data_IF_100292779159
#
_entry.id   IF_100292779159
#
_cell.length_a   1.000
_cell.length_b   1.000
_cell.length_c   1.000
_cell.angle_alpha   90.00
_cell.angle_beta   90.00
_cell.angle_gamma   90.00
#
_symmetry.space_group_name_H-M   'P 1'
#
loop_
_entity.id
_entity.type
_entity.pdbx_description
1 polymer ?
#
# COMPACT_ATOMS: atom_id res chain seq x y z
N UNK A 1 -18.85 30.24 25.55
CA UNK A 1 -19.12 29.08 24.62
C UNK A 1 -17.90 29.01 23.75
N UNK A 2 -17.38 28.40 23.65
CA UNK A 2 -15.77 28.21 22.47
C UNK A 2 -16.24 27.15 21.28
N UNK A 3 -16.34 27.89 20.18
CA UNK A 3 -16.75 26.88 19.07
C UNK A 3 -15.43 26.16 18.72
N UNK A 4 -15.44 25.04 18.26
CA UNK A 4 -13.98 24.22 17.73
C UNK A 4 -14.63 24.52 15.99
N UNK A 5 -13.59 25.91 15.52
CA UNK A 5 -13.16 25.49 14.06
C UNK A 5 -12.34 24.13 13.65
N UNK A 6 -12.92 23.06 12.65
CA UNK A 6 -12.58 22.57 12.07
C UNK A 6 -11.48 22.92 11.13
N UNK A 7 -10.56 22.59 11.29
CA UNK A 7 -9.85 22.60 9.99
C UNK A 7 -9.96 22.49 9.10
N UNK A 8 -10.68 22.99 8.16
CA UNK A 8 -10.69 22.31 6.39
C UNK A 8 -9.56 22.34 5.90
N UNK A 9 -9.05 21.41 5.13
CA UNK A 9 -7.12 21.31 4.65
C UNK A 9 -7.62 21.32 3.30
N UNK A 10 -7.91 22.89 2.32
CA UNK A 10 -7.82 23.32 1.31
C UNK A 10 -6.87 22.66 0.47
N UNK A 11 -6.95 22.20 0.06
CA UNK A 11 -5.91 21.22 -1.37
C UNK A 11 -6.25 22.30 -2.10
N UNK A 12 -5.39 22.83 -2.23
CA UNK A 12 -5.21 24.32 -3.18
C UNK A 12 -4.74 23.26 -4.86
N UNK A 13 -5.78 23.40 -5.88
CA UNK A 13 -5.68 22.29 -7.08
C UNK A 13 -5.26 24.08 -8.43
N UNK A 14 -4.35 23.47 -8.33
CA UNK A 14 -3.31 24.81 -9.66
C UNK A 14 -3.85 24.00 -10.89
N UNK A 15 -4.59 24.79 -11.30
CA UNK A 15 -5.39 24.98 -12.81
C UNK A 15 -3.98 24.95 -13.63
N UNK A 16 -3.64 24.12 -14.40
CA UNK A 16 -2.88 24.89 -15.20
C UNK A 16 -3.14 24.48 -16.80
N UNK A 17 -3.71 25.03 -17.97
CA UNK A 17 -4.35 24.98 -19.15
C UNK A 17 -4.43 23.65 -19.95
N UNK A 18 -5.16 23.72 -20.69
CA UNK A 18 -6.22 23.41 -21.56
C UNK A 18 -5.35 22.52 -22.24
N UNK A 19 -5.30 20.49 -22.91
CA UNK A 19 -4.66 19.89 -23.70
C UNK A 19 -5.97 19.08 -23.68
N UNK A 20 -6.57 18.69 -24.71
CA UNK A 20 -7.79 17.94 -25.32
C UNK A 20 -6.79 16.26 -24.65
N UNK A 21 -6.81 15.74 -23.67
CA UNK A 21 -6.49 14.75 -23.20
C UNK A 21 -7.03 13.74 -22.39
N UNK A 22 -7.63 13.08 -22.00
CA UNK A 22 -8.95 12.27 -21.71
C UNK A 22 -8.83 12.52 -19.97
N UNK A 23 -9.89 13.26 -19.57
CA UNK A 23 -9.32 13.05 -17.91
C UNK A 23 -9.50 11.63 -17.38
N UNK A 24 -8.71 10.82 -17.21
CA UNK A 24 -8.47 9.92 -16.10
C UNK A 24 -8.75 10.28 -14.87
N UNK A 25 -10.27 10.51 -14.67
CA UNK A 25 -10.33 10.33 -13.37
C UNK A 25 -9.89 9.44 -12.17
N UNK A 26 -8.46 9.66 -11.61
CA UNK A 26 -8.03 9.23 -10.81
C UNK A 26 -9.53 8.67 -9.74
N UNK A 27 -9.90 7.31 -9.21
CA UNK A 27 -10.89 7.52 -7.95
C UNK A 27 -9.57 7.72 -6.83
N UNK A 28 -9.72 9.02 -6.49
CA UNK A 28 -8.82 9.19 -5.50
C UNK A 28 -9.11 8.38 -4.04
N UNK A 29 -8.27 7.67 -3.54
CA UNK A 29 -8.22 7.01 -2.29
C UNK A 29 -9.11 7.62 -1.21
N UNK A 30 -10.28 7.56 -0.39
CA UNK A 30 -10.31 8.40 0.50
C UNK A 30 -9.45 8.35 1.86
N UNK A 31 -9.56 9.69 2.42
CA UNK A 31 -8.29 9.76 3.43
C UNK A 31 -9.61 8.59 4.71
N UNK A 32 -10.43 8.71 4.76
CA UNK A 32 -11.36 7.84 5.53
C UNK A 32 -11.03 6.73 5.80
N UNK A 33 -10.44 6.04 4.43
CA UNK A 33 -10.55 4.40 4.12
C UNK A 33 -8.93 4.25 5.19
N UNK A 34 -8.27 5.05 5.95
CA UNK A 34 -7.01 5.02 5.99
C UNK A 34 -6.69 5.03 7.66
N UNK A 35 -6.22 4.18 8.48
CA UNK A 35 -6.43 4.01 10.28
C UNK A 35 -4.93 4.92 10.02
N UNK A 36 -4.53 6.27 10.24
CA UNK A 36 -2.84 6.78 10.54
C UNK A 36 -3.19 7.16 12.36
N UNK A 37 -1.88 6.39 12.86
CA UNK A 37 -1.77 6.55 14.31
C UNK A 37 -0.13 7.37 14.48
N UNK A 38 0.30 8.36 14.65
CA UNK A 38 1.58 9.24 14.97
C UNK A 38 2.41 8.66 13.33
N UNK A 39 1.72 8.67 12.01
CA UNK A 39 2.14 8.49 11.16
C UNK A 39 2.46 7.22 10.75
N UNK A 40 1.87 6.29 11.37
CA UNK A 40 1.78 4.34 10.78
C UNK A 40 0.87 3.93 10.42
N UNK A 41 0.49 4.02 9.33
CA UNK A 41 -0.82 3.37 8.81
C UNK A 41 -0.84 1.96 9.08
N UNK A 42 -1.97 2.02 10.43
CA UNK A 42 -2.34 0.77 11.08
C UNK A 42 -3.06 -0.28 10.29
N UNK A 43 -4.09 0.43 9.51
CA UNK A 43 -4.95 -0.73 8.68
C UNK A 43 -5.38 0.74 7.65
N UNK A 44 -5.50 -0.31 6.48
CA UNK A 44 -6.48 0.31 5.12
C UNK A 44 -8.08 -0.43 5.43
N UNK A 45 -9.24 0.29 5.37
CA UNK A 45 -10.32 -0.58 4.95
C UNK A 45 -10.95 -0.20 3.67
N UNK A 46 -10.19 0.44 2.66
CA UNK A 46 -11.01 0.80 1.93
C UNK A 46 -10.50 -0.27 1.17
N UNK A 47 -11.29 -0.33 -0.53
CA UNK A 47 -11.41 -1.66 -1.44
C UNK A 47 -10.87 -1.57 -3.21
N UNK A 48 -10.28 -0.27 -2.74
CA UNK A 48 -9.61 0.38 -4.32
C UNK A 48 -8.35 -0.30 -4.90
N UNK A 49 -8.55 -0.68 -6.29
CA UNK A 49 -7.86 -1.36 -6.97
C UNK A 49 -6.43 -0.64 -7.30
N UNK A 50 -6.15 0.46 -7.04
CA UNK A 50 -4.85 1.08 -6.89
C UNK A 50 -4.97 1.97 -5.28
N UNK A 51 -4.37 1.91 -4.44
CA UNK A 51 -4.32 2.48 -3.49
C UNK A 51 -3.00 3.50 -3.72
N UNK A 52 -3.19 4.97 -3.04
CA UNK A 52 -2.14 5.93 -2.71
C UNK A 52 -2.20 6.12 -1.61
N UNK A 53 -0.61 5.85 -0.93
CA UNK A 53 -0.47 6.23 0.40
C UNK A 53 -0.46 7.51 1.17
N UNK A 54 -1.15 8.30 1.91
CA UNK A 54 -1.25 9.71 2.02
C UNK A 54 -0.14 10.28 2.39
N UNK A 55 0.29 11.65 2.31
CA UNK A 55 1.49 12.16 2.68
C UNK A 55 1.56 12.25 4.31
N UNK A 56 2.70 12.16 4.63
CA UNK A 56 2.65 12.27 6.20
C UNK A 56 2.36 10.61 7.34
N UNK A 57 2.23 9.61 6.23
CA UNK A 57 2.43 7.98 6.48
C UNK A 57 4.02 7.87 6.23
N UNK A 58 5.00 7.39 7.20
CA UNK A 58 6.30 7.12 7.98
C UNK A 58 6.83 5.78 7.52
N UNK A 59 5.36 5.12 7.88
CA UNK A 59 5.63 3.60 8.28
C UNK A 59 4.19 3.21 7.80
N UNK A 60 4.35 1.85 7.22
CA UNK A 60 3.06 0.87 6.85
C UNK A 60 3.07 -0.08 7.50
N UNK A 61 2.61 -0.55 8.93
CA UNK A 61 2.31 -1.27 9.40
C UNK A 61 2.32 -2.89 9.76
N UNK A 62 2.83 -4.03 9.85
CA UNK A 62 2.56 -5.32 9.62
C UNK A 62 1.11 -5.86 9.66
N UNK A 63 0.84 -6.48 8.21
CA UNK A 63 -0.90 -6.98 8.03
C UNK A 63 -1.38 -5.38 7.70
N UNK A 64 -1.34 -3.98 7.56
CA UNK A 64 -2.05 -2.86 7.18
C UNK A 64 -3.14 -3.21 6.60
N UNK A 65 -3.24 -3.80 5.34
CA UNK A 65 -4.10 -4.39 4.81
C UNK A 65 -5.22 -5.54 4.71
N UNK A 66 -4.88 -6.13 5.58
CA UNK A 66 -5.42 -7.31 6.16
C UNK A 66 -7.02 -6.44 6.76
N UNK A 67 -7.83 -6.86 6.26
CA UNK A 67 -9.31 -6.51 6.59
C UNK A 67 -9.68 -7.51 7.49
N UNK A 68 -9.60 -7.05 9.09
CA UNK A 68 -9.40 -8.01 10.14
C UNK A 68 -11.13 -8.46 10.63
N UNK A 69 -11.92 -8.25 9.74
CA UNK A 69 -13.89 -8.72 9.73
C UNK A 69 -13.56 -10.21 8.92
N UNK A 70 -12.77 -10.03 8.43
CA UNK A 70 -12.75 -11.66 7.20
C UNK A 70 -11.96 -12.65 8.06
N UNK A 71 -10.97 -12.52 9.17
CA UNK A 71 -10.59 -13.29 9.92
C UNK A 71 -11.09 -14.52 10.91
N UNK A 72 -12.20 -14.00 11.49
CA UNK A 72 -13.60 -14.10 12.33
C UNK A 72 -14.04 -15.41 11.48
N UNK A 73 -14.38 -15.69 10.38
CA UNK A 73 -15.22 -16.58 10.04
C UNK A 73 -14.88 -17.49 8.93
N UNK A 74 -14.97 -18.32 9.98
CA UNK A 74 -14.64 -20.16 9.22
C UNK A 74 -14.99 -20.39 7.47
N UNK A 75 -15.61 -19.47 7.24
CA UNK A 75 -16.12 -19.40 5.57
C UNK A 75 -15.11 -19.03 4.83
N UNK A 76 -13.75 -18.58 5.49
CA UNK A 76 -12.85 -17.97 4.64
C UNK A 76 -12.17 -18.66 3.71
N UNK A 77 -12.06 -19.32 3.74
CA UNK A 77 -11.60 -20.64 2.66
C UNK A 77 -12.47 -21.45 1.86
N UNK A 78 -12.54 -21.81 0.25
CA UNK A 78 -13.28 -22.04 -0.80
C UNK A 78 -11.97 -23.25 -1.51
N UNK A 79 -12.15 -24.22 -1.58
CA UNK A 79 -11.81 -25.60 -2.10
C UNK A 79 -12.40 -25.82 -3.33
N UNK A 80 -11.43 -25.19 -4.11
CA UNK A 80 -11.76 -25.20 -5.74
C UNK A 80 -10.29 -26.04 -6.28
N UNK A 81 -10.55 -27.28 -7.11
CA UNK A 81 -9.38 -27.40 -7.55
C UNK A 81 -7.85 -27.90 -7.10
N UNK A 82 -7.99 -28.50 -6.45
CA UNK A 82 -6.99 -28.42 -5.53
C UNK A 82 -6.08 -27.31 -4.98
N UNK A 83 -6.83 -26.51 -5.01
CA UNK A 83 -6.41 -25.17 -4.31
C UNK A 83 -7.08 -24.61 -3.20
N UNK A 84 -6.47 -23.95 -2.10
CA UNK A 84 -7.13 -22.94 -1.06
C UNK A 84 -7.36 -21.84 -1.30
N UNK A 85 -8.48 -21.52 -1.94
CA UNK A 85 -8.98 -19.70 -2.13
C UNK A 85 -9.25 -19.36 -1.14
N UNK A 86 -8.53 -18.23 -1.17
CA UNK A 86 -8.70 -17.39 0.44
C UNK A 86 -9.80 -16.24 -0.14
N UNK A 87 -11.55 -16.84 -0.09
CA UNK A 87 -12.50 -16.13 -0.38
C UNK A 87 -12.49 -14.83 0.21
N UNK A 88 -11.36 -13.91 0.92
CA UNK A 88 -10.94 -12.62 0.80
C UNK A 88 -10.37 -12.04 0.57
N UNK A 89 -10.35 -12.20 -0.91
CA UNK A 89 -9.45 -11.55 -1.72
C UNK A 89 -10.20 -10.87 -2.54
N UNK A 90 -11.22 -9.72 -1.96
CA UNK A 90 -12.19 -8.98 -2.37
C UNK A 90 -12.02 -7.81 -1.97
N UNK A 91 -10.67 -7.61 -1.49
CA UNK A 91 -10.49 -6.21 -1.14
C UNK A 91 -8.31 -5.72 -1.05
N UNK A 92 -7.66 -6.30 -2.21
CA UNK A 92 -6.81 -6.32 -2.12
C UNK A 92 -6.54 -5.22 -3.44
N UNK A 93 -5.94 -4.39 -2.36
CA UNK A 93 -5.04 -3.46 -3.73
C UNK A 93 -4.27 -4.36 -4.74
N UNK A 94 -4.36 -4.12 -6.34
CA UNK A 94 -3.77 -4.51 -7.16
C UNK A 94 -2.37 -3.93 -7.30
N UNK A 95 -2.12 -2.52 -7.25
CA UNK A 95 -1.36 -1.46 -7.56
C UNK A 95 -1.49 -0.67 -5.64
N UNK A 96 -0.01 -0.61 -5.11
CA UNK A 96 0.30 0.09 -3.92
C UNK A 96 1.06 1.25 -4.61
N UNK A 97 1.04 2.91 -4.19
CA UNK A 97 1.90 3.70 -4.53
C UNK A 97 2.11 4.54 -3.44
N UNK A 98 3.44 3.84 -2.80
CA UNK A 98 4.01 5.12 -1.79
C UNK A 98 4.16 6.32 -1.62
N UNK A 99 3.83 7.34 -1.19
CA UNK A 99 4.13 8.23 -0.80
C UNK A 99 5.57 8.91 -0.43
N UNK A 100 6.15 10.05 -0.56
CA UNK A 100 7.59 10.47 -0.41
C UNK A 100 8.22 10.47 0.90
N UNK A 101 7.15 10.62 2.06
CA UNK A 101 7.14 10.48 2.98
C UNK A 101 7.51 9.05 3.71
N UNK A 102 6.78 7.71 3.04
CA UNK A 102 7.39 6.60 3.46
C UNK A 102 8.78 6.22 3.64
N UNK A 103 8.98 5.65 4.68
CA UNK A 103 10.70 5.31 5.31
C UNK A 103 10.41 3.80 5.40
N UNK A 104 9.87 3.21 5.89
CA UNK A 104 9.65 1.49 6.72
C UNK A 104 8.27 0.43 5.78
N UNK A 105 8.43 -0.12 5.18
CA UNK A 105 7.47 -1.22 4.99
C UNK A 105 7.95 -2.53 6.30
N UNK A 106 6.66 -2.56 7.02
CA UNK A 106 6.83 -4.05 8.42
C UNK A 106 7.02 -4.88 8.28
N UNK A 107 7.26 -6.11 8.58
CA UNK A 107 6.77 -7.70 7.95
C UNK A 107 5.38 -7.89 7.39
N UNK A 108 5.24 -8.16 6.10
CA UNK A 108 3.92 -8.47 5.68
C UNK A 108 3.04 -7.28 5.24
N UNK A 109 3.90 -5.94 5.27
CA UNK A 109 3.21 -4.95 4.86
C UNK A 109 2.35 -4.44 3.71
N UNK A 110 2.92 -5.21 2.63
CA UNK A 110 2.44 -5.73 0.96
C UNK A 110 1.43 -6.92 0.80
N UNK A 111 -0.15 -6.56 0.61
CA UNK A 111 -0.66 -7.87 0.21
C UNK A 111 -0.39 -8.82 -0.81
N UNK A 112 -1.44 -10.20 -0.80
CA UNK A 112 -1.32 -11.28 -1.72
C UNK A 112 -1.29 -10.72 -2.72
N UNK A 113 -2.29 -10.13 -2.86
CA UNK A 113 -2.71 -9.83 -4.94
C UNK A 113 -2.09 -8.46 -5.17
N UNK A 114 -0.98 -8.04 -4.68
CA UNK A 114 -0.08 -7.00 -4.94
C UNK A 114 0.60 -6.97 -6.51
N UNK A 115 0.09 -6.72 -7.43
CA UNK A 115 0.97 -7.01 -8.73
C UNK A 115 1.84 -6.20 -8.89
N UNK A 116 1.59 -4.38 -8.34
CA UNK A 116 2.48 -3.42 -9.15
C UNK A 116 2.75 -2.81 -7.61
N UNK A 117 3.90 -2.33 -7.40
CA UNK A 117 4.33 -1.51 -5.74
C UNK A 117 5.41 -0.30 -6.55
N UNK A 118 4.89 0.71 -6.13
CA UNK A 118 5.78 1.77 -6.63
C UNK A 118 6.20 2.30 -4.83
N UNK A 119 8.05 2.12 -5.64
CA UNK A 119 8.75 2.75 -4.12
C UNK A 119 8.83 3.91 -4.52
N UNK A 120 8.83 4.72 -3.06
CA UNK A 120 9.48 5.82 -3.03
C UNK A 120 10.76 6.17 -2.73
N UNK A 121 11.85 7.43 -3.77
CA UNK A 121 12.85 7.88 -3.13
C UNK A 121 13.20 8.03 -2.06
N UNK A 122 12.39 7.87 -1.03
CA UNK A 122 12.21 8.46 0.23
C UNK A 122 12.36 7.20 1.08
N UNK A 123 12.18 5.67 0.57
CA UNK A 123 12.08 4.81 1.68
C UNK A 123 13.50 3.87 2.32
N UNK A 124 13.67 3.62 3.31
CA UNK A 124 15.13 3.16 3.52
C UNK A 124 15.12 2.01 4.22
N UNK A 125 13.85 1.05 4.56
CA UNK A 125 14.03 0.06 5.20
C UNK A 125 12.58 -0.78 4.52
N UNK A 126 12.98 -1.76 4.39
CA UNK A 126 12.24 -3.07 3.91
C UNK A 126 12.81 -4.11 5.07
N UNK A 127 12.02 -4.59 6.42
CA UNK A 127 11.91 -4.93 7.23
C UNK A 127 11.92 -7.09 6.69
N UNK A 128 12.01 -8.30 7.54
CA UNK A 128 11.83 -9.22 7.01
C UNK A 128 10.57 -9.85 6.64
N UNK A 129 10.20 -10.26 5.97
CA UNK A 129 8.84 -10.65 5.44
C UNK A 129 8.33 -9.67 4.18
N UNK A 130 8.48 -8.71 4.20
CA UNK A 130 8.06 -7.10 3.68
C UNK A 130 6.70 -7.39 2.77
N UNK A 131 7.63 -7.90 2.01
CA UNK A 131 6.78 -8.05 0.60
C UNK A 131 6.30 -9.88 0.12
N UNK A 132 6.91 -10.53 1.38
CA UNK A 132 6.89 -12.06 1.00
C UNK A 132 5.19 -12.66 0.54
N UNK A 133 4.40 -12.37 0.33
CA UNK A 133 3.17 -12.32 0.55
C UNK A 133 2.16 -11.97 -1.08
N UNK A 134 3.12 -10.85 -1.32
CA UNK A 134 3.10 -9.79 -2.86
C UNK A 134 2.84 -10.89 -4.08
N UNK A 135 2.33 -10.77 -4.98
CA UNK A 135 2.36 -11.07 -6.42
C UNK A 135 3.25 -10.22 -7.26
N UNK A 136 4.07 -9.84 -6.40
CA UNK A 136 4.94 -8.20 -7.94
C UNK A 136 5.95 -8.96 -8.59
N UNK A 137 5.92 -8.88 -9.41
CA UNK A 137 7.06 -9.90 -10.72
C UNK A 137 8.25 -9.06 -11.17
N UNK A 138 8.04 -7.56 -10.92
CA UNK A 138 9.19 -6.86 -11.20
C UNK A 138 9.22 -5.55 -10.30
N UNK A 139 10.18 -5.32 -9.73
CA UNK A 139 10.59 -4.35 -8.24
C UNK A 139 11.66 -3.34 -8.82
N UNK A 140 11.10 -2.30 -8.66
CA UNK A 140 12.11 -0.91 -9.08
C UNK A 140 12.56 -0.71 -7.90
N UNK A 141 13.92 -0.83 -6.82
CA UNK A 141 14.64 -0.28 -5.71
C UNK A 141 14.64 0.88 -5.57
N UNK A 142 14.58 1.89 -4.66
CA UNK A 142 14.99 3.19 -4.56
C UNK A 142 16.34 3.29 -4.07
N UNK A 143 17.12 3.91 -4.33
CA UNK A 143 18.60 4.60 -4.15
C UNK A 143 19.05 4.78 -2.32
N UNK A 144 17.87 5.02 -1.65
CA UNK A 144 17.79 5.52 -0.59
C UNK A 144 17.72 4.44 0.64
N UNK A 145 17.15 2.71 0.15
CA UNK A 145 16.92 1.61 0.50
C UNK A 145 18.33 1.62 1.30
N UNK A 146 18.71 1.18 2.99
CA UNK A 146 19.62 1.04 3.63
C UNK A 146 19.25 -0.26 4.75
N UNK A 147 18.61 -0.87 4.63
CA UNK A 147 18.05 -2.33 5.12
C UNK A 147 17.08 -3.05 4.20
N UNK A 148 17.51 -4.02 3.80
CA UNK A 148 16.59 -5.34 3.04
C UNK A 148 16.42 -6.55 4.48
N UNK A 149 15.21 -6.84 5.19
CA UNK A 149 15.15 -7.71 6.28
C UNK A 149 15.18 -9.04 5.36
N UNK A 150 15.70 -10.21 5.94
CA UNK A 150 15.50 -11.54 5.55
C UNK A 150 13.77 -12.41 4.96
N UNK A 151 14.10 -13.02 4.15
CA UNK A 151 12.86 -12.93 3.02
C UNK A 151 11.97 -12.12 2.55
N UNK A 152 12.65 -10.50 2.69
CA UNK A 152 11.88 -9.52 2.89
C UNK A 152 10.92 -9.30 1.19
N UNK A 153 11.31 -10.27 0.08
CA UNK A 153 10.49 -10.43 -1.26
C UNK A 153 10.32 -11.50 -1.75
N UNK A 154 8.90 -11.23 -2.05
CA UNK A 154 8.20 -12.31 -2.82
C UNK A 154 8.95 -13.29 -3.46
N UNK A 155 8.62 -14.84 -3.18
CA UNK A 155 9.20 -15.90 -4.60
C UNK A 155 8.66 -15.68 -5.92
N UNK A 156 7.26 -14.46 -6.33
CA UNK A 156 7.09 -13.80 -7.85
C UNK A 156 8.65 -13.20 -8.08
N UNK A 157 9.32 -12.82 -7.64
CA UNK A 157 10.17 -11.61 -8.08
C UNK A 157 10.92 -12.15 -8.63
N UNK A 158 10.90 -12.07 -10.31
CA UNK A 158 11.28 -12.10 -11.06
C UNK A 158 12.90 -10.99 -11.42
N UNK A 159 12.34 -9.81 -11.25
CA UNK A 159 12.95 -9.08 -11.74
C UNK A 159 13.65 -7.72 -10.77
N UNK A 160 14.90 -7.64 -10.40
CA UNK A 160 14.78 -6.61 -9.58
C UNK A 160 15.63 -5.75 -10.19
N UNK A 161 15.33 -4.41 -10.10
CA UNK A 161 16.11 -3.12 -10.71
C UNK A 161 16.72 -2.03 -9.72
N UNK A 162 17.26 -1.17 -9.73
CA UNK A 162 17.52 -0.26 -9.00
C UNK A 162 18.89 -0.10 -8.28
N UNK A 163 19.63 0.78 -7.73
CA UNK A 163 20.92 0.48 -6.99
C UNK A 163 20.94 1.10 -5.68
N UNK A 164 21.18 -0.04 -4.90
CA UNK A 164 21.46 -0.26 -3.69
C UNK A 164 22.96 0.06 -3.38
N UNK A 165 22.93 1.11 -2.20
CA UNK A 165 24.42 1.68 -2.09
C UNK A 165 24.44 0.57 -0.87
#
# INVERSE_FOLDING_TARGET
MKGNIKRIGLVLLTLLTLSLGTLVVNAETKDSDFVIENGVLKQYKGNDDTVYIPEGVTKIATYAFKNNEIYNDKSTYAFEDDNYILLTDKFCARKIVLSSTVKELESYAIPTRTKELVLNEGLEILDDSALLDSSITVLKLPSTLKKIGDDAFSLYVKKITGNCK
#
